data_IF_480618840298
#
_entry.id   IF_480618840298
#
_cell.length_a   1.000
_cell.length_b   1.000
_cell.length_c   1.000
_cell.angle_alpha   90.00
_cell.angle_beta   90.00
_cell.angle_gamma   90.00
#
_symmetry.space_group_name_H-M   'P 1'
#
loop_
_entity.id
_entity.type
_entity.pdbx_description
1 polymer ?
#
# COMPACT_ATOMS: atom_id res chain seq x y z
N UNK A 1 31.21 -23.72 8.14
CA UNK A 1 29.73 -23.34 8.17
C UNK A 1 30.04 -21.65 8.81
N UNK A 2 29.57 -20.91 8.40
CA UNK A 2 29.12 -19.58 8.75
C UNK A 2 28.55 -19.27 10.32
N UNK A 3 28.99 -18.83 11.55
CA UNK A 3 27.95 -18.82 12.22
C UNK A 3 26.53 -18.19 11.59
N UNK A 4 25.24 -18.64 11.82
CA UNK A 4 23.68 -18.01 11.36
C UNK A 4 23.42 -16.46 11.48
N UNK A 5 24.36 -15.91 12.37
CA UNK A 5 24.19 -14.55 12.80
C UNK A 5 25.37 -13.69 11.41
N UNK A 6 25.97 -14.62 11.17
CA UNK A 6 26.66 -14.19 9.98
C UNK A 6 25.75 -14.73 8.84
N UNK A 7 24.97 -15.25 8.57
CA UNK A 7 24.89 -15.62 7.22
C UNK A 7 23.36 -14.98 7.39
N UNK A 8 22.66 -14.83 8.33
CA UNK A 8 21.46 -13.77 8.49
C UNK A 8 21.73 -12.19 8.18
N UNK A 9 22.69 -11.55 8.77
CA UNK A 9 23.54 -10.19 8.10
C UNK A 9 23.38 -10.04 6.84
N UNK A 10 24.05 -11.61 5.97
CA UNK A 10 24.46 -11.40 4.76
C UNK A 10 23.29 -11.36 3.96
N UNK A 11 22.53 -11.98 4.38
CA UNK A 11 21.05 -12.21 3.65
C UNK A 11 20.64 -10.88 3.71
N UNK A 12 20.08 -9.87 4.93
CA UNK A 12 19.64 -8.83 4.52
C UNK A 12 20.57 -7.72 3.78
N UNK A 13 21.66 -8.15 3.28
CA UNK A 13 22.58 -7.10 2.77
C UNK A 13 22.81 -7.50 1.48
N UNK A 14 21.77 -8.53 1.02
CA UNK A 14 22.14 -9.01 -0.17
C UNK A 14 20.73 -7.88 -0.86
N UNK A 15 21.30 -7.49 -1.95
CA UNK A 15 20.77 -6.19 -2.65
C UNK A 15 19.77 -6.62 -3.59
N UNK A 16 17.88 -6.29 -3.36
CA UNK A 16 17.34 -6.66 -3.82
C UNK A 16 17.31 -5.73 -5.14
N UNK A 17 16.74 -5.93 -6.50
CA UNK A 17 16.49 -4.93 -7.50
C UNK A 17 15.48 -4.26 -6.94
N UNK A 18 15.88 -3.39 -8.08
CA UNK A 18 14.73 -2.15 -8.14
C UNK A 18 14.29 -2.37 -8.95
N UNK A 19 12.74 -2.60 -8.73
CA UNK A 19 11.19 -2.77 -9.54
C UNK A 19 10.47 -1.48 -10.49
N UNK A 20 10.76 -0.97 -11.76
CA UNK A 20 10.89 0.30 -12.72
C UNK A 20 9.36 0.25 -11.83
N UNK A 21 9.13 1.87 -11.84
CA UNK A 21 7.14 2.06 -11.73
C UNK A 21 6.27 1.27 -12.41
N UNK A 22 5.42 1.04 -12.42
CA UNK A 22 3.88 0.58 -12.36
C UNK A 22 3.70 1.43 -13.58
N UNK A 23 3.33 2.58 -12.66
CA UNK A 23 2.45 3.77 -13.51
C UNK A 23 3.41 4.84 -13.32
N UNK A 24 3.21 5.82 -13.83
CA UNK A 24 3.54 7.13 -13.52
C UNK A 24 2.72 8.26 -13.88
N UNK A 25 2.83 9.69 -13.35
CA UNK A 25 1.99 10.71 -13.16
C UNK A 25 2.84 11.86 -14.01
N UNK A 26 2.20 12.99 -13.97
CA UNK A 26 2.70 14.20 -14.53
C UNK A 26 3.96 14.90 -13.95
N UNK A 27 4.68 15.57 -14.28
CA UNK A 27 5.92 16.52 -13.53
C UNK A 27 4.92 17.72 -12.89
N UNK A 28 4.26 17.98 -13.46
CA UNK A 28 2.99 19.71 -13.35
C UNK A 28 2.39 19.02 -11.64
N UNK A 29 1.68 18.09 -11.69
CA UNK A 29 1.35 17.32 -11.00
C UNK A 29 1.78 17.81 -8.92
N UNK A 30 3.32 17.21 -9.23
CA UNK A 30 3.96 17.14 -8.48
C UNK A 30 4.06 18.63 -7.60
N UNK A 31 4.55 18.75 -8.49
CA UNK A 31 4.92 20.87 -8.51
C UNK A 31 4.06 21.72 -8.04
N UNK A 32 2.98 21.60 -8.40
CA UNK A 32 1.18 21.77 -8.34
C UNK A 32 1.23 21.54 -6.64
N UNK A 33 1.71 20.24 -6.39
CA UNK A 33 1.06 19.99 -4.95
C UNK A 33 2.47 20.59 -3.67
N UNK A 34 3.75 20.46 -4.65
CA UNK A 34 5.02 20.97 -3.59
C UNK A 34 4.65 22.53 -3.39
N UNK A 35 4.06 23.71 -4.26
CA UNK A 35 3.74 24.63 -3.83
C UNK A 35 2.63 24.70 -2.66
N UNK A 36 1.70 23.77 -2.59
CA UNK A 36 0.59 24.46 -1.88
C UNK A 36 1.42 23.59 -0.42
N UNK A 37 2.44 22.30 -0.49
CA UNK A 37 3.04 22.22 0.95
C UNK A 37 3.79 23.51 1.09
N UNK A 38 4.31 24.07 0.70
CA UNK A 38 5.22 25.33 0.92
C UNK A 38 4.73 26.25 1.35
N UNK A 39 3.64 26.59 0.88
CA UNK A 39 2.23 27.25 1.17
C UNK A 39 1.95 27.27 2.79
N UNK A 40 1.37 26.07 2.84
CA UNK A 40 0.93 25.75 3.85
C UNK A 40 1.94 25.75 5.22
N UNK A 41 3.24 24.78 5.10
CA UNK A 41 4.18 25.10 5.81
C UNK A 41 4.82 26.49 6.38
N UNK A 42 5.12 27.34 5.13
CA UNK A 42 5.33 28.57 5.43
C UNK A 42 4.51 29.19 6.54
N UNK A 43 3.15 29.41 6.09
CA UNK A 43 2.09 29.89 6.65
C UNK A 43 1.90 29.11 8.32
N UNK A 44 2.57 27.97 8.58
CA UNK A 44 2.52 27.31 9.95
C UNK A 44 3.99 27.45 10.61
N UNK A 45 5.15 27.73 9.70
CA UNK A 45 5.85 28.01 10.57
C UNK A 45 6.27 29.67 10.91
N UNK A 46 5.34 30.35 10.51
CA UNK A 46 5.36 31.79 10.81
C UNK A 46 3.84 32.18 11.82
N UNK A 47 3.74 31.37 12.18
CA UNK A 47 2.75 31.30 13.23
C UNK A 47 3.33 30.34 14.38
N UNK A 48 3.83 29.85 14.25
CA UNK A 48 5.00 28.53 15.26
C UNK A 48 5.47 29.48 15.87
N UNK A 49 6.41 30.47 15.40
CA UNK A 49 7.24 31.38 16.13
C UNK A 49 6.82 32.00 17.32
N UNK A 50 5.36 31.80 17.45
CA UNK A 50 4.52 33.08 18.29
C UNK A 50 4.17 32.09 19.50
N UNK A 51 3.85 30.50 18.93
CA UNK A 51 3.40 29.50 19.97
C UNK A 51 4.35 29.45 21.31
N UNK A 52 3.84 29.67 22.84
CA UNK A 52 4.67 29.41 24.22
C UNK A 52 4.28 28.01 23.58
N UNK A 53 5.18 27.00 23.92
CA UNK A 53 5.49 25.75 23.66
C UNK A 53 4.26 24.93 24.64
N UNK A 54 3.54 24.23 23.58
CA UNK A 54 2.30 23.59 23.95
C UNK A 54 2.79 22.83 25.62
N UNK A 55 1.66 22.62 26.12
CA UNK A 55 1.91 22.37 27.55
C UNK A 55 1.31 20.74 28.25
N UNK A 56 0.63 20.10 26.39
CA UNK A 56 0.07 18.92 26.22
C UNK A 56 1.31 18.07 25.67
N UNK A 57 1.03 16.99 25.23
CA UNK A 57 2.14 16.25 24.37
C UNK A 57 0.81 16.32 23.10
N UNK A 58 1.28 16.86 22.22
CA UNK A 58 0.37 17.01 21.05
C UNK A 58 0.98 16.23 19.83
N UNK A 59 0.59 15.41 18.93
CA UNK A 59 1.19 14.76 17.66
C UNK A 59 1.46 16.03 16.64
N UNK A 60 1.08 17.06 16.58
CA UNK A 60 1.18 18.20 15.88
C UNK A 60 2.73 19.08 16.48
N UNK A 61 3.69 19.09 15.62
CA UNK A 61 5.28 19.34 15.94
C UNK A 61 6.03 19.84 14.65
N UNK A 62 6.60 21.15 14.94
CA UNK A 62 7.06 21.91 14.44
C UNK A 62 8.22 21.00 13.36
N UNK A 63 9.04 19.69 13.76
CA UNK A 63 9.88 18.97 13.25
C UNK A 63 8.94 18.73 11.42
N UNK A 64 7.68 18.23 12.15
CA UNK A 64 6.82 17.35 11.00
C UNK A 64 6.68 18.90 9.33
N UNK A 65 6.46 20.05 10.04
CA UNK A 65 6.44 21.08 9.50
C UNK A 65 7.76 21.73 8.61
N UNK A 66 8.61 21.58 9.47
CA UNK A 66 9.93 21.68 8.64
C UNK A 66 10.32 20.75 7.73
N UNK A 67 9.87 19.58 7.95
CA UNK A 67 9.95 18.39 6.94
C UNK A 67 9.43 18.28 5.92
N UNK A 68 8.23 19.14 5.93
CA UNK A 68 7.27 19.45 4.77
C UNK A 68 7.34 20.60 3.79
N UNK A 69 8.16 21.65 4.37
CA UNK A 69 8.87 22.60 3.84
C UNK A 69 10.15 21.87 3.47
N UNK A 70 10.68 21.33 3.43
CA UNK A 70 12.23 20.46 2.64
C UNK A 70 12.04 20.02 2.05
N UNK A 71 10.82 19.11 2.38
CA UNK A 71 10.45 18.20 0.94
C UNK A 71 9.64 19.12 -0.14
N UNK A 72 9.05 20.12 -0.24
CA UNK A 72 8.53 21.17 -1.01
C UNK A 72 9.31 21.58 -1.86
N UNK A 73 10.73 22.31 -1.20
CA UNK A 73 11.82 22.65 -1.68
C UNK A 73 12.77 21.62 -2.64
N UNK A 74 12.67 20.39 -2.40
CA UNK A 74 13.23 19.50 -2.91
C UNK A 74 12.52 18.38 -3.67
N UNK A 75 11.42 18.63 -4.31
CA UNK A 75 10.80 18.34 -4.73
C UNK A 75 11.38 17.52 -6.23
N UNK A 76 10.93 15.99 -6.12
CA UNK A 76 11.39 15.46 -7.12
C UNK A 76 11.17 15.86 -8.19
N UNK A 77 12.49 15.54 -9.67
CA UNK A 77 12.13 16.34 -10.97
C UNK A 77 12.04 15.40 -11.86
N UNK A 78 12.05 13.96 -11.60
CA UNK A 78 11.64 13.00 -12.09
C UNK A 78 10.20 13.15 -12.28
N UNK A 79 9.47 11.75 -13.54
CA UNK A 79 8.77 11.14 -13.86
C UNK A 79 7.39 11.17 -12.11
N UNK A 80 7.11 11.46 -11.86
CA UNK A 80 6.45 11.18 -10.32
C UNK A 80 5.45 10.07 -10.41
N UNK A 81 6.04 9.00 -9.28
CA UNK A 81 5.47 7.29 -9.18
C UNK A 81 4.93 7.47 -7.87
N UNK A 82 4.10 6.50 -7.95
CA UNK A 82 2.89 6.31 -6.83
C UNK A 82 3.54 6.45 -5.45
N UNK A 83 5.06 6.27 -5.32
CA UNK A 83 5.91 6.41 -3.71
C UNK A 83 5.63 7.80 -3.75
N UNK A 84 6.00 8.59 -4.83
CA UNK A 84 6.23 9.63 -4.82
C UNK A 84 5.21 10.74 -4.39
N UNK A 85 3.84 10.47 -4.88
CA UNK A 85 2.74 10.71 -5.08
C UNK A 85 2.29 10.62 -3.61
N UNK A 86 2.20 9.11 -3.29
CA UNK A 86 1.73 9.07 -1.60
C UNK A 86 3.08 9.67 -0.36
N UNK A 87 4.19 10.50 -1.48
CA UNK A 87 5.33 11.31 0.14
C UNK A 87 4.47 12.19 -0.33
N UNK A 88 4.08 13.20 -0.86
CA UNK A 88 3.94 14.43 -1.70
C UNK A 88 2.80 14.58 -0.77
N UNK A 89 1.33 14.01 -0.20
CA UNK A 89 0.16 13.70 0.13
C UNK A 89 0.63 14.13 1.78
N UNK A 90 1.58 12.91 1.68
CA UNK A 90 1.68 12.54 3.67
C UNK A 90 2.09 14.41 3.97
N UNK A 91 3.48 14.71 3.52
CA UNK A 91 4.00 16.29 3.74
C UNK A 91 2.66 16.76 3.45
N UNK A 92 2.00 17.14 2.47
CA UNK A 92 0.78 17.96 2.11
C UNK A 92 -0.35 18.06 3.79
N UNK A 93 -0.34 16.52 4.01
CA UNK A 93 -1.10 16.28 5.29
C UNK A 93 -0.96 16.80 6.55
N UNK A 94 0.78 16.64 6.86
CA UNK A 94 1.64 17.42 7.78
C UNK A 94 1.14 19.13 7.69
N UNK A 95 1.62 19.47 6.47
CA UNK A 95 1.60 21.04 6.60
C UNK A 95 0.55 21.46 6.60
N UNK A 96 -0.79 21.28 6.16
CA UNK A 96 -2.62 21.29 6.53
C UNK A 96 -2.48 21.97 7.87
N UNK A 97 -1.89 20.68 8.58
CA UNK A 97 -2.05 19.88 10.07
C UNK A 97 -1.55 20.92 10.81
N UNK A 98 -0.72 21.52 10.45
CA UNK A 98 0.28 21.97 11.67
C UNK A 98 -0.05 23.93 10.84
N UNK A 99 -0.24 24.24 9.98
CA UNK A 99 -1.22 25.39 9.57
C UNK A 99 -2.18 25.83 10.47
N UNK A 100 -3.35 25.19 10.08
CA UNK A 100 -4.29 24.94 11.07
C UNK A 100 -4.19 24.82 12.31
N UNK A 101 -3.29 23.94 13.19
CA UNK A 101 -3.18 23.63 14.96
C UNK A 101 -2.32 24.96 15.04
N UNK A 102 -1.47 25.55 14.43
CA UNK A 102 -0.96 26.87 14.95
C UNK A 102 -1.92 28.16 15.13
N UNK A 103 -2.66 27.86 13.93
CA UNK A 103 -4.02 28.92 13.67
C UNK A 103 -4.94 28.99 14.94
N UNK A 104 -5.03 27.87 14.91
CA UNK A 104 -6.63 27.73 15.72
C UNK A 104 -6.20 27.70 17.01
N UNK A 105 -4.98 27.41 17.62
CA UNK A 105 -4.66 27.41 19.19
C UNK A 105 -4.29 29.29 18.93
N UNK A 106 -3.85 29.87 18.36
CA UNK A 106 -4.21 31.37 18.69
C UNK A 106 -5.16 31.81 18.35
N UNK A 107 -6.56 31.56 18.39
CA UNK A 107 -7.72 32.19 17.83
C UNK A 107 -7.65 32.78 16.66
N UNK A 108 -6.72 32.49 15.57
CA UNK A 108 -6.84 32.83 14.19
C UNK A 108 -7.11 32.01 12.94
N UNK A 109 -7.44 30.61 13.28
CA UNK A 109 -8.26 29.84 12.44
C UNK A 109 -9.94 30.76 12.06
N UNK A 110 -9.57 31.10 10.78
CA UNK A 110 -11.30 31.62 10.73
C UNK A 110 -11.80 30.78 9.63
N UNK A 111 -10.92 29.97 8.91
CA UNK A 111 -11.53 28.94 7.81
C UNK A 111 -12.31 27.67 8.12
N UNK A 112 -13.50 27.75 7.73
CA UNK A 112 -14.49 26.38 7.53
C UNK A 112 -13.27 25.23 7.82
N UNK A 113 -13.17 24.08 8.66
CA UNK A 113 -12.06 23.21 8.49
C UNK A 113 -12.55 22.04 7.41
N UNK A 114 -14.59 22.31 6.98
CA UNK A 114 -14.72 21.19 6.12
C UNK A 114 -15.42 22.08 5.08
N UNK A 115 -14.14 23.19 4.93
CA UNK A 115 -14.75 23.98 3.34
C UNK A 115 -13.82 22.69 2.44
N UNK A 116 -14.98 22.48 1.09
CA UNK A 116 -14.61 21.88 -0.02
C UNK A 116 -14.87 20.64 -0.10
N UNK A 117 -15.37 20.15 1.27
CA UNK A 117 -15.99 18.46 1.73
C UNK A 117 -16.86 18.28 0.06
N UNK A 118 -18.43 19.09 0.50
CA UNK A 118 -19.01 18.74 -0.97
C UNK A 118 -18.81 18.41 -2.30
N UNK A 119 -18.16 20.10 -2.76
CA UNK A 119 -17.63 20.40 -4.26
C UNK A 119 -16.34 18.91 -4.48
N UNK A 120 -15.92 18.27 -3.52
CA UNK A 120 -14.58 17.28 -3.34
C UNK A 120 -15.63 15.96 -3.74
N UNK A 121 -16.71 15.39 -2.63
CA UNK A 121 -17.14 14.43 -3.65
C UNK A 121 -18.40 14.44 -4.93
N UNK A 122 -18.55 15.90 -4.87
CA UNK A 122 -19.14 16.29 -6.35
C UNK A 122 -17.74 15.94 -7.48
N UNK A 123 -16.79 16.10 -7.07
CA UNK A 123 -15.61 16.06 -8.52
C UNK A 123 -15.26 14.38 -8.16
N UNK A 124 -15.60 13.77 -7.25
CA UNK A 124 -15.42 12.40 -7.04
C UNK A 124 -16.18 11.87 -8.01
N UNK A 125 -17.48 12.12 -7.71
CA UNK A 125 -18.71 11.58 -8.52
C UNK A 125 -18.46 11.84 -9.86
N UNK A 126 -17.95 12.46 -10.27
CA UNK A 126 -17.71 13.51 -11.97
C UNK A 126 -16.49 12.46 -12.34
N UNK A 127 -16.03 12.43 -11.69
CA UNK A 127 -14.49 11.98 -12.13
C UNK A 127 -14.69 10.24 -12.86
N UNK A 128 -14.81 9.81 -11.35
CA UNK A 128 -15.79 8.78 -11.68
C UNK A 128 -16.21 8.10 -12.86
N UNK A 129 -17.49 8.88 -12.80
CA UNK A 129 -18.30 8.66 -14.07
C UNK A 129 -17.38 8.89 -15.34
N UNK A 130 -16.40 9.92 -15.59
CA UNK A 130 -15.20 9.82 -16.89
C UNK A 130 -14.25 8.81 -16.99
N UNK A 131 -14.80 7.17 -16.29
CA UNK A 131 -13.79 6.29 -16.40
C UNK A 131 -13.96 5.52 -17.26
N UNK A 132 -13.92 5.73 -18.54
CA UNK A 132 -14.75 4.43 -19.23
C UNK A 132 -13.57 3.41 -19.24
N UNK A 133 -14.09 2.15 -19.43
CA UNK A 133 -13.93 1.10 -18.88
C UNK A 133 -13.22 0.81 -20.62
N UNK A 134 -12.54 1.10 -21.34
CA UNK A 134 -12.20 1.52 -22.94
C UNK A 134 -10.47 1.05 -22.75
N UNK A 135 -10.11 0.11 -23.63
CA UNK A 135 -8.84 0.06 -24.00
C UNK A 135 -8.25 -1.03 -25.32
N UNK A 136 -6.93 -0.39 -25.23
CA UNK A 136 -6.41 -1.47 -26.39
C UNK A 136 -5.16 -2.50 -25.86
N UNK A 137 -4.86 -1.80 -24.33
CA UNK A 137 -3.22 -2.50 -23.77
C UNK A 137 -4.11 -2.82 -22.36
N UNK A 138 -4.85 -4.13 -21.65
CA UNK A 138 -5.19 -4.09 -20.77
C UNK A 138 -4.40 -3.89 -19.89
N UNK A 139 -3.20 -4.18 -19.63
CA UNK A 139 -2.15 -4.31 -18.28
C UNK A 139 -1.34 -2.94 -17.95
N UNK A 140 -1.55 -1.84 -19.28
CA UNK A 140 -1.87 -0.82 -18.66
C UNK A 140 -3.02 -0.25 -18.14
N UNK A 141 -3.68 -0.52 -18.70
CA UNK A 141 -5.21 -0.17 -18.45
C UNK A 141 -5.40 -0.36 -16.74
N UNK A 142 -5.76 -1.57 -16.51
CA UNK A 142 -5.31 -2.37 -15.42
C UNK A 142 -4.29 -1.43 -14.25
N UNK A 143 -2.93 -1.48 -14.43
CA UNK A 143 -1.58 -0.53 -13.56
C UNK A 143 -2.12 0.79 -13.40
N UNK A 144 -2.85 1.69 -14.19
CA UNK A 144 -3.13 2.67 -14.13
C UNK A 144 -4.44 3.01 -13.25
N UNK A 145 -5.75 2.02 -13.75
CA UNK A 145 -7.06 2.03 -13.49
C UNK A 145 -6.87 1.62 -11.91
N UNK A 146 -6.24 0.71 -11.84
CA UNK A 146 -6.04 0.66 -9.94
C UNK A 146 -5.41 1.89 -9.11
N UNK A 147 -5.00 2.62 -9.29
CA UNK A 147 -4.17 3.98 -9.12
C UNK A 147 -4.98 4.84 -8.68
N UNK A 148 -6.18 5.21 -10.32
CA UNK A 148 -6.71 6.29 -10.02
C UNK A 148 -8.11 5.76 -9.68
N UNK A 149 -8.53 4.78 -9.26
CA UNK A 149 -9.80 4.09 -8.28
C UNK A 149 -9.50 3.87 -7.00
N UNK A 150 -8.29 3.80 -6.39
CA UNK A 150 -8.21 3.95 -5.21
C UNK A 150 -7.47 5.32 -4.94
N UNK A 151 -6.98 6.26 -5.54
CA UNK A 151 -7.33 7.37 -5.10
C UNK A 151 -8.63 8.24 -5.12
N UNK A 152 -9.62 7.88 -6.22
CA UNK A 152 -11.18 8.29 -5.62
C UNK A 152 -11.38 7.48 -4.83
N UNK A 153 -11.51 6.11 -4.02
CA UNK A 153 -12.23 5.49 -3.34
C UNK A 153 -11.61 6.32 -2.05
N UNK A 154 -10.20 6.66 -1.71
CA UNK A 154 -9.78 7.13 -0.19
C UNK A 154 -10.13 8.51 -0.71
N UNK A 155 -10.41 9.80 -1.48
CA UNK A 155 -11.09 10.61 -1.60
C UNK A 155 -12.65 10.66 -0.90
N UNK A 156 -12.94 9.69 -1.65
CA UNK A 156 -14.40 9.41 -1.11
C UNK A 156 -14.56 9.11 -0.03
N UNK A 157 -13.86 8.21 0.76
CA UNK A 157 -14.21 8.40 2.23
C UNK A 157 -13.72 8.84 3.29
N UNK A 158 -12.50 9.54 2.82
CA UNK A 158 -11.78 10.81 3.82
C UNK A 158 -12.84 11.97 3.60
N UNK A 159 -13.78 12.24 2.49
CA UNK A 159 -14.18 13.40 2.52
C UNK A 159 -15.62 12.72 3.45
N UNK A 160 -16.05 11.82 2.74
CA UNK A 160 -17.46 11.27 2.74
C UNK A 160 -17.47 11.95 5.17
N UNK A 161 -16.24 11.07 5.79
CA UNK A 161 -16.05 11.10 7.18
C UNK A 161 -16.00 12.46 7.31
N UNK A 162 -15.38 13.56 6.72
CA UNK A 162 -15.54 15.01 7.40
C UNK A 162 -16.76 15.59 7.29
N UNK A 163 -17.66 15.43 6.00
CA UNK A 163 -18.77 15.51 6.12
C UNK A 163 -19.66 16.32 7.08
N UNK A 164 -19.63 15.66 8.34
CA UNK A 164 -20.65 15.79 9.34
C UNK A 164 -19.67 15.97 10.70
N UNK A 165 -18.49 15.97 10.52
CA UNK A 165 -17.31 16.48 11.83
C UNK A 165 -17.58 17.39 12.37
N UNK A 166 -17.64 17.48 13.66
CA UNK A 166 -18.07 17.82 14.51
C UNK A 166 -16.84 18.54 15.55
N UNK A 167 -16.71 19.47 16.27
CA UNK A 167 -15.88 20.13 17.20
C UNK A 167 -15.96 20.56 18.24
N UNK A 168 -15.70 19.33 19.23
CA UNK A 168 -16.00 19.52 20.56
C UNK A 168 -15.05 19.95 21.35
N UNK A 169 -15.62 21.00 21.84
CA UNK A 169 -14.74 21.92 22.97
C UNK A 169 -15.02 21.12 24.30
N UNK A 170 -15.33 19.90 24.58
CA UNK A 170 -15.15 18.84 25.55
C UNK A 170 -14.49 17.59 25.35
N UNK A 171 -13.94 17.24 24.12
CA UNK A 171 -13.52 16.35 23.53
C UNK A 171 -11.85 16.47 24.59
N UNK A 172 -11.18 14.72 24.60
CA UNK A 172 -10.04 14.78 24.64
C UNK A 172 -8.91 15.61 23.76
N UNK A 173 -9.18 15.46 22.86
CA UNK A 173 -8.29 16.51 21.53
C UNK A 173 -8.34 17.80 21.80
N UNK A 174 -7.77 18.77 22.02
CA UNK A 174 -7.97 20.09 22.04
C UNK A 174 -8.63 20.32 20.71
N UNK A 175 -9.49 21.57 21.02
CA UNK A 175 -10.34 22.29 19.50
C UNK A 175 -9.28 22.13 18.67
N UNK A 176 -7.79 22.93 19.02
CA UNK A 176 -7.38 23.20 17.92
C UNK A 176 -6.91 21.87 17.09
N UNK A 177 -6.82 20.81 17.87
CA UNK A 177 -6.17 19.43 17.23
C UNK A 177 -7.25 18.54 16.40
N UNK A 178 -8.28 18.94 16.73
CA UNK A 178 -9.40 18.55 15.99
C UNK A 178 -9.64 19.60 14.41
N UNK A 179 -9.78 20.64 14.64
CA UNK A 179 -9.73 21.65 13.51
C UNK A 179 -8.49 21.43 12.51
N UNK A 180 -7.24 20.99 13.49
CA UNK A 180 -6.37 20.64 12.56
C UNK A 180 -6.46 19.00 11.89
N UNK A 181 -7.01 18.37 12.51
CA UNK A 181 -7.38 17.04 12.30
C UNK A 181 -8.21 17.02 10.89
N UNK A 182 -9.50 17.70 11.21
CA UNK A 182 -10.35 17.85 10.03
C UNK A 182 -9.72 18.34 9.10
N UNK A 183 -9.29 19.62 8.64
CA UNK A 183 -9.12 20.17 8.12
C UNK A 183 -7.46 19.81 6.75
N UNK A 184 -6.65 19.11 7.76
CA UNK A 184 -5.92 18.30 6.92
C UNK A 184 -6.07 17.22 6.09
N UNK A 185 -7.19 16.30 6.83
CA UNK A 185 -7.96 15.36 6.57
C UNK A 185 -8.75 15.88 4.88
N UNK A 186 -9.32 16.99 4.76
CA UNK A 186 -10.21 17.47 3.53
C UNK A 186 -8.93 17.74 2.79
N UNK A 187 -7.98 18.53 3.27
CA UNK A 187 -6.60 18.73 1.94
C UNK A 187 -6.12 17.37 1.60
N UNK A 188 -6.30 16.38 1.93
CA UNK A 188 -5.39 15.20 1.62
C UNK A 188 -6.42 14.57 1.11
N UNK A 189 -7.98 14.76 1.09
CA UNK A 189 -9.00 13.74 0.00
C UNK A 189 -8.82 14.77 -1.05
N UNK A 190 -8.73 16.14 -0.99
CA UNK A 190 -9.08 16.90 -2.02
C UNK A 190 -8.02 16.84 -2.99
N UNK A 191 -6.50 16.51 -2.61
CA UNK A 191 -5.40 15.87 -3.58
C UNK A 191 -5.56 14.64 -4.36
N UNK A 192 -6.35 13.39 -3.00
CA UNK A 192 -6.55 12.31 -3.82
C UNK A 192 -7.47 12.38 -5.02
N UNK A 193 -8.40 13.24 -5.33
CA UNK A 193 -8.68 13.50 -6.50
C UNK A 193 -8.08 14.50 -7.42
N UNK A 194 -7.40 14.75 -7.18
CA UNK A 194 -6.30 15.74 -8.37
C UNK A 194 -5.20 14.72 -8.95
N UNK A 195 -4.98 13.80 -7.54
CA UNK A 195 -4.18 12.19 -8.12
C UNK A 195 -4.51 11.34 -9.21
N UNK A 196 -6.16 11.19 -8.78
CA UNK A 196 -6.84 10.62 -9.79
C UNK A 196 -6.92 11.21 -11.16
N UNK A 197 -7.08 12.52 -11.33
CA UNK A 197 -7.09 12.93 -12.39
C UNK A 197 -5.91 12.86 -13.21
N UNK A 198 -4.89 13.11 -12.39
CA UNK A 198 -3.62 12.98 -13.34
C UNK A 198 -3.02 11.75 -13.81
N UNK A 199 -3.22 10.80 -12.74
CA UNK A 199 -3.42 9.27 -13.41
C UNK A 199 -3.91 9.28 -14.52
N UNK A 200 -5.47 9.76 -14.80
CA UNK A 200 -6.12 9.71 -15.63
C UNK A 200 -5.78 9.96 -17.25
N UNK A 201 -5.46 11.45 -16.89
CA UNK A 201 -4.54 12.20 -18.28
C UNK A 201 -3.35 11.53 -18.37
N UNK A 202 -2.76 10.88 -17.51
CA UNK A 202 -1.26 10.22 -17.99
C UNK A 202 -1.31 8.62 -18.82
N UNK A 203 -2.79 8.35 -18.35
CA UNK A 203 -3.40 6.92 -18.92
C UNK A 203 -3.57 7.11 -20.40
N UNK A 204 -4.88 7.78 -20.82
CA UNK A 204 -5.22 8.99 -21.68
C UNK A 204 -3.65 9.36 -23.00
N UNK A 205 -2.98 9.48 -22.05
CA UNK A 205 -1.35 9.23 -23.33
C UNK A 205 -0.94 8.21 -23.97
N UNK A 206 -1.41 7.22 -22.73
CA UNK A 206 -0.53 5.77 -23.30
C UNK A 206 -1.68 5.15 -24.26
N UNK A 207 -2.81 5.54 -23.64
CA UNK A 207 -3.95 4.37 -23.80
C UNK A 207 -5.04 5.30 -24.28
N UNK A 208 -5.19 5.45 -25.85
CA UNK A 208 -6.33 6.39 -25.98
C UNK A 208 -7.71 5.49 -25.83
N UNK A 209 -7.95 4.29 -25.49
CA UNK A 209 -9.13 3.56 -25.81
C UNK A 209 -9.56 3.00 -26.46
N UNK A 210 -10.27 1.66 -26.49
CA UNK A 210 -10.78 0.67 -27.21
C UNK A 210 -12.01 0.38 -26.64
N UNK A 211 -11.88 -1.03 -27.06
CA UNK A 211 -13.19 -2.39 -26.52
C UNK A 211 -13.13 -1.68 -24.83
N UNK A 212 -14.67 -2.29 -24.28
CA UNK A 212 -15.00 -2.07 -23.23
C UNK A 212 -14.36 -3.28 -22.62
N UNK A 213 -13.37 -3.69 -21.68
CA UNK A 213 -13.18 -4.46 -20.90
C UNK A 213 -14.16 -5.21 -19.68
N UNK A 214 -15.27 -4.22 -19.49
CA UNK A 214 -15.98 -4.76 -18.55
C UNK A 214 -16.51 -5.93 -18.31
N UNK A 215 -16.76 -7.08 -19.39
CA UNK A 215 -17.01 -8.65 -19.30
C UNK A 215 -16.00 -9.17 -19.04
N UNK A 216 -15.30 -8.94 -19.74
CA UNK A 216 -13.72 -9.57 -19.10
C UNK A 216 -13.56 -9.60 -17.56
N UNK A 217 -13.75 -8.18 -16.56
CA UNK A 217 -13.14 -7.98 -15.57
C UNK A 217 -14.21 -8.95 -14.62
N UNK A 218 -15.33 -9.15 -15.18
CA UNK A 218 -16.27 -9.57 -14.36
C UNK A 218 -15.85 -11.37 -14.41
N UNK A 219 -15.73 -11.44 -15.38
CA UNK A 219 -15.37 -13.10 -15.94
C UNK A 219 -14.00 -12.96 -14.72
N UNK A 220 -12.91 -12.39 -14.84
CA UNK A 220 -11.78 -12.74 -14.20
C UNK A 220 -12.50 -12.49 -12.69
N UNK A 221 -13.14 -11.76 -12.24
CA UNK A 221 -13.27 -11.58 -11.03
C UNK A 221 -13.88 -12.46 -10.03
N UNK A 222 -15.15 -13.48 -11.22
CA UNK A 222 -15.69 -14.57 -10.43
C UNK A 222 -15.00 -15.50 -10.63
N UNK A 223 -13.93 -15.97 -11.59
CA UNK A 223 -12.61 -16.72 -11.45
C UNK A 223 -12.26 -16.53 -10.26
N UNK A 224 -11.38 -15.42 -10.06
CA UNK A 224 -10.54 -15.29 -8.46
C UNK A 224 -11.39 -15.23 -7.62
N UNK A 225 -12.75 -15.36 -7.40
CA UNK A 225 -13.80 -15.73 -6.06
C UNK A 225 -13.70 -17.02 -5.64
N UNK A 226 -13.81 -17.55 -7.20
CA UNK A 226 -13.71 -19.05 -6.98
C UNK A 226 -12.66 -19.95 -6.84
N UNK A 227 -11.82 -19.36 -7.06
CA UNK A 227 -10.25 -19.70 -6.33
C UNK A 227 -9.52 -19.39 -5.15
N UNK A 228 -10.09 -18.04 -4.86
CA UNK A 228 -9.99 -17.24 -3.11
C UNK A 228 -10.75 -18.37 -2.38
N UNK A 229 -11.76 -18.50 -2.66
CA UNK A 229 -12.97 -19.32 -1.28
C UNK A 229 -12.49 -21.13 -1.22
N UNK A 230 -11.57 -21.76 -2.45
CA UNK A 230 -11.12 -23.00 -1.97
C UNK A 230 -9.69 -22.90 -1.82
N UNK A 231 -9.09 -21.52 -1.26
CA UNK A 231 -7.92 -21.49 -0.51
C UNK A 231 -8.39 -20.64 0.53
N UNK A 232 -9.31 -20.08 1.29
CA UNK A 232 -9.48 -19.73 2.36
C UNK A 232 -10.28 -20.84 3.08
N UNK A 233 -10.88 -22.21 2.61
CA UNK A 233 -11.02 -23.20 3.08
C UNK A 233 -10.25 -23.68 3.88
N UNK A 234 -9.17 -24.37 2.66
CA UNK A 234 -7.52 -24.47 3.33
C UNK A 234 -6.81 -23.93 4.19
N UNK A 235 -7.15 -22.27 3.97
CA UNK A 235 -6.26 -21.41 4.96
C UNK A 235 -7.20 -21.44 6.86
N UNK A 236 -8.33 -21.79 6.45
CA UNK A 236 -9.16 -21.97 7.83
C UNK A 236 -8.72 -23.14 8.75
N UNK A 237 -8.94 -24.74 7.97
CA UNK A 237 -8.44 -25.97 8.12
C UNK A 237 -6.77 -25.64 9.18
N UNK A 238 -5.84 -24.49 8.45
CA UNK A 238 -4.47 -24.73 8.72
C UNK A 238 -4.78 -23.65 10.34
N UNK A 239 -6.06 -22.65 10.51
CA UNK A 239 -6.18 -22.30 11.70
C UNK A 239 -6.78 -23.21 12.61
N UNK A 240 -7.45 -23.88 12.44
CA UNK A 240 -8.20 -25.04 13.66
C UNK A 240 -6.81 -25.75 13.92
N UNK A 241 -5.66 -25.87 13.49
CA UNK A 241 -5.04 -27.21 13.42
C UNK A 241 -4.02 -26.60 14.43
N UNK A 242 -4.00 -25.00 14.25
CA UNK A 242 -2.86 -24.07 15.06
C UNK A 242 -3.60 -23.98 16.54
N UNK A 243 -5.38 -23.93 16.10
CA UNK A 243 -5.89 -23.44 17.67
C UNK A 243 -5.73 -25.27 18.37
N UNK A 244 -6.07 -26.16 17.97
CA UNK A 244 -6.42 -27.70 18.65
C UNK A 244 -4.45 -27.54 18.95
N UNK A 245 -3.72 -26.91 19.01
CA UNK A 245 -2.25 -27.24 19.34
C UNK A 245 -1.42 -28.61 18.50
N UNK A 246 -1.51 -28.64 17.85
CA UNK A 246 -1.23 -30.27 16.75
C UNK A 246 -0.30 -29.85 16.62
N UNK A 247 0.40 -29.00 16.60
CA UNK A 247 1.77 -28.42 16.62
C UNK A 247 2.55 -27.51 17.75
N UNK A 248 2.64 -29.09 18.97
CA UNK A 248 3.06 -28.22 20.42
C UNK A 248 3.94 -27.53 20.47
N UNK A 249 3.78 -26.00 20.77
CA UNK A 249 4.76 -25.02 21.03
C UNK A 249 4.77 -24.34 19.88
N UNK A 250 4.92 -24.62 18.62
CA UNK A 250 5.35 -24.33 17.56
C UNK A 250 4.57 -22.94 16.82
N UNK A 251 3.59 -22.35 18.16
CA UNK A 251 2.57 -20.95 17.44
C UNK A 251 3.96 -19.71 17.40
N UNK A 252 4.92 -20.05 16.69
CA UNK A 252 5.64 -19.19 16.02
C UNK A 252 6.91 -19.62 15.41
N UNK A 253 6.57 -20.99 14.66
CA UNK A 253 7.00 -21.38 13.63
C UNK A 253 7.04 -20.55 12.25
N UNK A 254 7.83 -20.94 11.04
CA UNK A 254 7.66 -20.96 9.69
C UNK A 254 6.18 -20.83 9.57
N UNK A 255 5.54 -21.86 10.03
CA UNK A 255 3.97 -22.02 9.36
C UNK A 255 3.20 -21.81 9.70
N UNK A 256 3.47 -20.99 11.23
CA UNK A 256 2.23 -19.92 11.88
C UNK A 256 2.70 -18.54 11.53
N UNK A 257 3.86 -18.41 11.25
CA UNK A 257 4.32 -16.67 10.05
C UNK A 257 3.51 -17.27 8.67
N UNK A 258 3.58 -17.94 7.65
CA UNK A 258 3.10 -17.73 6.36
C UNK A 258 1.49 -17.90 6.62
N UNK A 259 0.74 -18.72 7.73
CA UNK A 259 -0.54 -18.34 8.32
C UNK A 259 -0.79 -16.69 8.46
N UNK A 260 0.17 -15.87 9.56
CA UNK A 260 -0.12 -15.37 9.71
C UNK A 260 0.22 -14.10 8.51
N UNK A 261 0.82 -14.15 7.38
CA UNK A 261 1.49 -13.15 6.44
C UNK A 261 1.23 -13.54 5.37
N UNK A 262 0.70 -14.63 4.96
CA UNK A 262 -0.28 -14.44 3.74
C UNK A 262 -1.39 -13.67 3.18
N UNK A 263 -1.60 -13.05 4.29
CA UNK A 263 -3.01 -12.00 4.48
C UNK A 263 -4.27 -12.45 3.16
N UNK A 264 -5.19 -11.61 2.65
CA UNK A 264 -5.93 -13.03 2.02
C UNK A 264 -7.19 -13.08 3.63
N UNK A 265 -7.59 -12.62 4.58
CA UNK A 265 -8.14 -12.77 5.63
C UNK A 265 -9.64 -12.67 4.46
N UNK A 266 -11.10 -13.07 5.41
CA UNK A 266 -12.47 -13.07 4.79
C UNK A 266 -12.37 -11.58 4.71
N UNK A 267 -12.15 -11.09 5.61
CA UNK A 267 -11.98 -9.70 5.73
C UNK A 267 -11.19 -8.49 4.14
N UNK A 268 -10.05 -9.22 3.51
CA UNK A 268 -9.75 -8.70 2.77
C UNK A 268 -10.52 -9.08 1.46
N UNK A 269 -10.77 -9.87 1.12
CA UNK A 269 -11.72 -10.24 0.14
C UNK A 269 -13.12 -9.39 0.20
N UNK A 270 -13.83 -9.23 1.19
CA UNK A 270 -14.59 -8.48 1.94
C UNK A 270 -14.42 -7.46 1.21
N UNK A 271 -13.25 -6.69 1.68
CA UNK A 271 -12.61 -5.33 1.61
C UNK A 271 -12.98 -4.89 0.02
N UNK A 272 -12.08 -6.22 -0.87
CA UNK A 272 -12.39 -5.62 -2.42
C UNK A 272 -13.42 -5.61 -3.08
N UNK A 273 -14.31 -6.81 -2.24
CA UNK A 273 -15.55 -6.89 -3.25
C UNK A 273 -16.72 -5.93 -2.88
N UNK A 274 -16.29 -4.69 -1.71
CA UNK A 274 -17.19 -3.61 -1.71
C UNK A 274 -16.15 -2.87 -1.97
N UNK A 275 -15.40 -2.81 -2.79
CA UNK A 275 -14.86 -1.80 -3.69
C UNK A 275 -15.21 -1.90 -4.62
N UNK A 276 -15.22 -2.86 -5.19
CA UNK A 276 -16.05 -3.35 -6.53
C UNK A 276 -17.95 -3.10 -6.81
N UNK A 277 -18.58 -3.43 -5.83
CA UNK A 277 -19.49 -3.04 -5.39
C UNK A 277 -19.88 -1.06 -5.23
N UNK A 278 -19.31 -0.81 -4.81
CA UNK A 278 -18.77 0.47 -4.79
C UNK A 278 -18.89 1.51 -5.77
N UNK A 279 -18.15 0.60 -6.88
CA UNK A 279 -18.19 1.36 -8.30
C UNK A 279 -16.29 1.22 -8.64
N UNK A 280 -15.54 0.81 -7.92
CA UNK A 280 -14.53 0.79 -8.21
C UNK A 280 -13.86 -0.61 -8.16
N UNK A 281 -13.94 -0.94 -9.73
CA UNK A 281 -14.12 -2.36 -10.56
C UNK A 281 -12.81 -2.65 -10.41
N UNK A 282 -11.68 -1.74 -10.94
CA UNK A 282 -10.21 -2.04 -11.80
C UNK A 282 -9.47 -2.39 -9.94
N UNK A 283 -9.92 -1.61 -9.05
CA UNK A 283 -9.08 -1.57 -8.15
C UNK A 283 -9.64 -2.95 -7.33
N UNK A 284 -10.86 -3.18 -7.35
CA UNK A 284 -11.10 -4.11 -6.55
C UNK A 284 -10.62 -5.34 -6.92
N UNK A 285 -10.75 -5.19 -8.07
CA UNK A 285 -10.46 -6.82 -9.01
C UNK A 285 -8.98 -7.21 -8.99
N UNK A 286 -8.05 -5.97 -9.22
CA UNK A 286 -6.75 -6.16 -8.95
C UNK A 286 -6.21 -6.26 -7.57
N UNK A 287 -7.45 -5.87 -6.42
CA UNK A 287 -6.87 -6.35 -4.94
C UNK A 287 -7.38 -7.72 -4.76
N UNK A 288 -8.19 -8.21 -5.48
CA UNK A 288 -8.62 -9.74 -5.53
C UNK A 288 -7.56 -10.95 -6.33
N UNK A 289 -7.21 -10.09 -7.27
CA UNK A 289 -6.20 -11.04 -7.80
C UNK A 289 -4.53 -10.98 -6.33
N UNK A 290 -4.06 -9.87 -6.04
CA UNK A 290 -3.06 -9.80 -5.24
C UNK A 290 -3.19 -10.96 -3.75
N UNK A 291 -4.88 -10.65 -3.44
CA UNK A 291 -5.19 -11.49 -2.59
C UNK A 291 -5.45 -13.15 -2.45
N UNK A 292 -5.30 -13.38 -4.24
CA UNK A 292 -5.29 -14.57 -4.67
C UNK A 292 -3.73 -15.34 -4.36
N UNK A 293 -3.47 -14.16 -5.21
CA UNK A 293 -1.51 -14.63 -5.68
C UNK A 293 -0.87 -14.75 -3.95
N UNK A 294 -1.32 -14.47 -2.85
CA UNK A 294 -0.71 -14.46 -1.44
C UNK A 294 -1.14 -15.66 -0.91
N UNK A 295 -2.75 -16.16 -1.36
CA UNK A 295 -3.21 -17.31 -0.20
C UNK A 295 -2.78 -18.43 -1.22
N UNK A 296 -2.85 -18.19 -2.45
CA UNK A 296 -1.90 -19.11 -3.69
C UNK A 296 -0.62 -19.53 -3.14
N UNK A 297 0.28 -18.96 -3.02
CA UNK A 297 1.80 -18.62 -2.65
C UNK A 297 1.60 -19.67 -1.23
N UNK A 298 0.93 -19.12 -0.48
CA UNK A 298 0.83 -19.22 1.06
C UNK A 298 0.68 -21.10 0.97
N UNK A 299 -0.40 -21.42 0.34
CA UNK A 299 -0.96 -22.48 0.15
C UNK A 299 0.29 -23.71 -0.49
N UNK A 300 0.94 -23.17 -1.35
CA UNK A 300 1.60 -24.00 -2.05
C UNK A 300 3.39 -24.05 -1.29
N UNK A 301 3.68 -22.96 -0.60
CA UNK A 301 5.01 -23.50 -0.05
C UNK A 301 4.56 -24.11 1.83
N UNK A 302 3.02 -23.99 2.43
CA UNK A 302 3.37 -24.71 3.14
C UNK A 302 3.36 -26.12 2.77
N UNK A 303 2.57 -26.87 1.81
CA UNK A 303 2.05 -27.68 1.15
C UNK A 303 4.09 -28.17 1.19
N UNK A 304 4.69 -27.79 0.93
CA UNK A 304 6.08 -27.73 0.19
C UNK A 304 6.74 -28.01 1.48
N UNK A 305 6.86 -27.37 2.73
CA UNK A 305 7.05 -27.60 3.90
C UNK A 305 6.44 -28.61 4.52
N UNK A 306 5.41 -29.30 4.53
CA UNK A 306 5.08 -30.61 4.96
C UNK A 306 5.91 -31.63 4.22
N UNK A 307 5.49 -31.41 3.12
CA UNK A 307 6.42 -32.46 2.16
C UNK A 307 7.76 -33.14 2.24
N UNK A 308 8.72 -31.97 2.30
CA UNK A 308 9.97 -31.92 2.27
C UNK A 308 10.63 -31.69 4.06
N UNK A 309 9.75 -31.28 4.75
CA UNK A 309 10.43 -30.80 6.13
C UNK A 309 11.21 -29.68 6.18
N UNK A 310 11.09 -28.53 5.59
CA UNK A 310 11.80 -27.13 5.43
C UNK A 310 11.43 -26.00 5.83
N UNK A 311 10.69 -26.84 7.45
CA UNK A 311 10.33 -25.87 8.57
C UNK A 311 11.42 -25.19 9.15
N UNK A 312 12.40 -25.52 9.13
CA UNK A 312 13.45 -25.18 10.18
C UNK A 312 14.37 -23.82 9.52
N UNK A 313 14.46 -22.78 10.94
CA UNK A 313 14.51 -21.78 11.18
C UNK A 313 16.43 -21.60 11.29
N UNK A 314 16.46 -22.10 9.62
CA UNK A 314 18.17 -22.03 9.22
C UNK A 314 18.56 -21.15 8.26
N UNK A 315 19.79 -20.39 8.99
CA UNK A 315 20.55 -19.24 8.38
C UNK A 315 20.56 -19.41 6.76
N UNK A 316 20.73 -20.89 6.23
CA UNK A 316 21.50 -21.42 5.10
C UNK A 316 20.42 -20.89 4.52
N UNK A 317 18.99 -21.91 4.73
CA UNK A 317 17.59 -22.42 4.37
C UNK A 317 17.33 -20.84 4.14
N UNK A 318 17.29 -20.03 5.07
CA UNK A 318 16.58 -18.45 5.10
C UNK A 318 17.10 -17.67 4.02
N UNK A 319 18.50 -17.80 3.73
CA UNK A 319 18.98 -17.34 2.82
C UNK A 319 18.99 -17.80 1.38
N UNK A 320 18.97 -19.24 0.81
CA UNK A 320 18.81 -19.38 -0.03
C UNK A 320 16.92 -19.39 -0.42
N UNK A 321 16.44 -18.96 0.33
CA UNK A 321 14.82 -18.82 -0.07
C UNK A 321 14.78 -17.08 -0.29
N UNK A 322 15.44 -15.74 -0.02
CA UNK A 322 16.15 -14.49 -0.11
C UNK A 322 16.87 -14.71 -1.38
N UNK A 323 17.66 -15.59 -2.09
CA UNK A 323 18.41 -16.07 -3.48
C UNK A 323 17.52 -16.22 -4.61
N UNK A 324 16.31 -17.12 -4.00
CA UNK A 324 15.45 -17.52 -4.78
C UNK A 324 14.59 -16.72 -5.48
N UNK A 325 14.00 -15.81 -4.11
CA UNK A 325 12.92 -14.46 -4.23
C UNK A 325 13.52 -13.50 -5.65
N UNK A 326 14.47 -13.22 -4.87
CA UNK A 326 15.70 -11.81 -5.66
C UNK A 326 15.75 -12.80 -7.40
N UNK A 327 15.91 -13.84 -7.71
CA UNK A 327 16.47 -14.33 -9.08
C UNK A 327 15.15 -14.51 -9.86
N UNK A 328 14.02 -14.91 -9.13
CA UNK A 328 12.54 -14.84 -9.95
C UNK A 328 12.28 -13.55 -10.08
N UNK A 329 12.50 -12.45 -9.29
CA UNK A 329 11.84 -11.17 -9.71
C UNK A 329 13.14 -10.56 -10.48
N UNK A 330 14.60 -11.03 -10.78
CA UNK A 330 15.21 -10.06 -11.87
C UNK A 330 14.74 -10.91 -13.11
N UNK A 331 14.43 -12.36 -13.59
CA UNK A 331 13.98 -13.05 -14.28
C UNK A 331 12.84 -12.54 -14.81
N UNK A 332 11.83 -12.50 -13.58
CA UNK A 332 10.91 -11.87 -14.09
C UNK A 332 10.33 -10.37 -15.09
N UNK A 333 10.96 -9.82 -14.31
CA UNK A 333 11.29 -8.10 -14.88
C UNK A 333 11.93 -8.08 -16.20
N UNK A 334 12.88 -8.83 -16.88
CA UNK A 334 13.44 -9.19 -18.10
C UNK A 334 12.33 -9.69 -19.18
N UNK A 335 11.80 -11.15 -18.09
CA UNK A 335 10.70 -12.10 -19.30
C UNK A 335 9.32 -10.93 -19.70
N UNK A 336 9.11 -10.48 -18.75
CA UNK A 336 7.83 -9.11 -18.90
C UNK A 336 7.81 -8.29 -18.17
N UNK A 337 8.47 -7.41 -18.62
CA UNK A 337 8.33 -5.80 -18.22
C UNK A 337 7.28 -4.67 -18.46
N UNK A 338 5.82 -5.47 -18.38
CA UNK A 338 4.71 -4.59 -18.60
C UNK A 338 4.15 -4.22 -17.27
N UNK A 339 3.47 -2.91 -17.27
CA UNK A 339 3.17 -2.05 -15.87
C UNK A 339 2.15 -3.20 -14.91
N UNK A 340 1.16 -3.72 -15.35
CA UNK A 340 0.59 -4.60 -14.45
C UNK A 340 1.68 -6.06 -13.80
N UNK A 341 2.69 -6.32 -14.83
CA UNK A 341 3.47 -7.32 -14.20
C UNK A 341 4.11 -6.73 -12.74
N UNK A 342 4.85 -5.13 -13.55
CA UNK A 342 5.70 -4.65 -12.32
C UNK A 342 5.36 -4.17 -11.35
N UNK A 343 3.28 -3.59 -11.74
CA UNK A 343 2.36 -3.17 -9.94
C UNK A 343 2.75 -5.01 -9.07
N UNK A 344 2.66 -6.22 -9.21
CA UNK A 344 3.15 -7.49 -8.60
C UNK A 344 4.04 -7.83 -8.19
N UNK A 345 5.00 -7.25 -8.70
CA UNK A 345 6.28 -7.58 -8.28
C UNK A 345 6.96 -6.38 -7.35
N UNK A 346 6.39 -5.75 -7.63
CA UNK A 346 6.67 -4.36 -6.49
C UNK A 346 5.80 -4.68 -5.21
N UNK A 347 5.05 -5.26 -5.05
CA UNK A 347 4.18 -6.25 -4.08
C UNK A 347 5.50 -7.41 -3.08
N UNK A 348 5.48 -8.03 -4.19
CA UNK A 348 6.39 -9.25 -3.94
C UNK A 348 8.21 -8.81 -3.48
N UNK A 349 8.56 -7.18 -4.18
CA UNK A 349 9.55 -6.87 -3.94
C UNK A 349 9.60 -6.42 -1.92
N UNK A 350 8.40 -5.71 -1.81
CA UNK A 350 8.31 -5.18 -0.76
C UNK A 350 8.11 -5.95 -0.01
N UNK A 351 7.46 -7.56 0.06
CA UNK A 351 7.43 -8.41 1.30
C UNK A 351 9.13 -9.02 1.45
N UNK A 352 10.05 -8.85 0.14
CA UNK A 352 11.56 -9.29 0.74
C UNK A 352 11.80 -8.21 1.19
N UNK A 353 12.35 -6.64 1.23
CA UNK A 353 12.33 -5.81 1.72
C UNK A 353 11.69 -5.85 3.28
N UNK A 354 10.75 -6.23 3.61
CA UNK A 354 9.68 -6.17 5.19
C UNK A 354 10.61 -7.64 6.01
N UNK A 355 10.82 -8.35 4.50
CA UNK A 355 11.56 -9.90 5.47
C UNK A 355 13.24 -9.27 5.91
N UNK A 356 13.43 -8.55 5.38
CA UNK A 356 15.02 -7.98 5.65
C UNK A 356 14.87 -7.52 7.36
N UNK A 357 13.83 -6.62 7.54
CA UNK A 357 13.70 -5.84 8.61
C UNK A 357 13.29 -6.56 9.48
N UNK A 358 12.57 -8.05 9.40
CA UNK A 358 12.80 -8.76 10.48
C UNK A 358 13.57 -9.85 10.81
N UNK A 359 14.69 -9.75 9.98
CA UNK A 359 15.87 -10.01 9.98
C UNK A 359 16.99 -9.70 11.08
N UNK A 360 16.34 -8.37 11.26
CA UNK A 360 17.15 -7.60 12.29
C UNK A 360 17.45 -8.39 13.70
N UNK A 361 18.81 -8.64 14.37
CA UNK A 361 18.80 -9.34 15.07
C UNK A 361 19.74 -8.56 16.02
N UNK A 362 19.22 -8.40 17.56
CA UNK A 362 20.64 -7.69 18.20
C UNK A 362 21.31 -8.59 18.73
N UNK A 363 22.10 -8.63 19.46
CA UNK A 363 23.71 -9.09 20.12
C UNK A 363 22.71 -10.18 21.63
N UNK A 364 22.60 -11.19 21.54
CA UNK A 364 22.05 -12.18 22.59
C UNK A 364 21.51 -13.71 22.52
N UNK A 365 21.07 -14.30 23.35
CA UNK A 365 20.68 -15.30 23.00
C UNK A 365 19.70 -15.73 22.27
N UNK A 366 19.10 -16.26 21.39
CA UNK A 366 17.95 -16.60 20.98
C UNK A 366 16.34 -16.54 21.17
N UNK A 367 15.77 -15.52 21.81
CA UNK A 367 14.30 -15.91 22.71
C UNK A 367 13.28 -16.36 21.64
N UNK A 368 12.06 -15.90 21.97
CA UNK A 368 11.05 -16.41 21.84
C UNK A 368 10.61 -15.41 20.37
N UNK A 369 10.51 -13.98 20.65
CA UNK A 369 10.18 -12.63 20.22
C UNK A 369 11.43 -13.13 18.74
N UNK A 370 12.33 -12.98 19.18
CA UNK A 370 13.77 -13.07 17.60
C UNK A 370 13.57 -14.43 16.86
N UNK A 371 12.81 -15.22 17.48
CA UNK A 371 12.60 -16.92 16.22
C UNK A 371 11.39 -16.27 15.76
N UNK A 372 10.72 -15.58 16.35
CA UNK A 372 9.28 -15.11 15.77
C UNK A 372 9.43 -14.02 14.39
N UNK A 373 10.37 -13.25 14.47
CA UNK A 373 11.26 -12.39 13.83
C UNK A 373 12.07 -13.16 13.00
N UNK A 374 12.81 -14.14 12.74
CA UNK A 374 13.30 -14.68 11.92
C UNK A 374 11.84 -15.92 11.11
N UNK A 375 10.84 -16.50 12.00
CA UNK A 375 10.06 -17.20 11.13
C UNK A 375 8.91 -16.04 10.34
N UNK A 376 8.53 -14.89 10.55
CA UNK A 376 8.19 -14.16 9.91
C UNK A 376 9.37 -13.29 7.98
N UNK A 377 10.77 -12.52 8.56
CA UNK A 377 11.05 -12.75 7.52
C UNK A 377 11.16 -13.81 6.67
N UNK A 378 11.68 -14.99 7.12
CA UNK A 378 11.22 -16.13 6.44
C UNK A 378 10.03 -16.29 5.56
N UNK A 379 9.35 -16.22 6.14
CA UNK A 379 7.52 -16.53 5.32
C UNK A 379 7.64 -15.47 4.77
N UNK A 380 8.00 -14.63 4.82
CA UNK A 380 7.76 -13.16 3.49
C UNK A 380 8.61 -13.37 2.67
N UNK A 381 10.12 -14.15 2.60
CA UNK A 381 10.48 -14.49 1.31
C UNK A 381 9.99 -16.08 0.52
N UNK A 382 9.12 -16.72 1.19
CA UNK A 382 8.63 -17.77 0.68
C UNK A 382 7.50 -16.90 -0.08
N UNK A 383 6.69 -16.01 0.66
CA UNK A 383 5.34 -15.70 0.20
C UNK A 383 6.04 -15.11 -1.61
N UNK A 384 6.86 -14.04 -1.53
CA UNK A 384 7.42 -13.24 -2.51
C UNK A 384 8.00 -14.32 -3.33
N UNK A 385 8.46 -15.85 -3.24
CA UNK A 385 8.72 -16.45 -4.24
C UNK A 385 7.65 -16.94 -5.39
N UNK A 386 6.54 -17.61 -4.11
CA UNK A 386 5.84 -18.15 -4.92
C UNK A 386 4.48 -17.46 -5.29
N UNK A 387 4.59 -16.14 -4.61
CA UNK A 387 3.96 -15.01 -5.72
C UNK A 387 4.37 -14.65 -7.46
N UNK A 388 6.10 -14.53 -7.10
CA UNK A 388 6.70 -14.35 -8.45
C UNK A 388 6.69 -15.75 -9.66
N UNK A 389 6.21 -16.71 -9.04
CA UNK A 389 5.89 -17.53 -9.28
C UNK A 389 4.63 -17.81 -10.49
N UNK A 390 3.56 -17.39 -9.80
CA UNK A 390 2.31 -16.68 -10.17
C UNK A 390 1.96 -15.73 -10.62
N UNK A 391 2.89 -14.45 -11.35
CA UNK A 391 2.05 -13.13 -11.38
C UNK A 391 1.53 -13.51 -13.13
N UNK A 392 2.56 -14.04 -13.72
CA UNK A 392 1.98 -14.22 -15.45
C UNK A 392 0.27 -14.94 -14.96
N UNK A 393 0.07 -16.01 -14.18
CA UNK A 393 -1.22 -16.38 -14.40
C UNK A 393 -2.12 -15.47 -13.90
N UNK A 394 -1.65 -14.48 -13.06
CA UNK A 394 -2.58 -13.03 -12.67
C UNK A 394 -2.77 -12.76 -13.11
N UNK A 395 -1.84 -11.74 -14.33
CA UNK A 395 -2.21 -11.04 -15.34
C UNK A 395 -2.58 -11.82 -16.42
N UNK A 396 -2.57 -12.95 -17.03
CA UNK A 396 -3.40 -13.69 -17.82
C UNK A 396 -4.86 -13.64 -17.72
N UNK A 397 -4.81 -13.56 -16.64
CA UNK A 397 -6.28 -13.38 -15.75
C UNK A 397 -6.71 -12.38 -16.07
N UNK A 398 -6.00 -11.06 -15.74
CA UNK A 398 -7.27 -10.13 -15.64
C UNK A 398 -6.81 -9.21 -16.91
N UNK A 399 -5.85 -9.54 -17.90
CA UNK A 399 -5.74 -8.58 -18.61
C UNK A 399 -6.35 -9.53 -20.31
N UNK A 400 -6.62 -11.15 -20.24
CA UNK A 400 -7.03 -12.25 -20.85
C UNK A 400 -6.06 -12.28 -21.93
N UNK A 401 -6.02 -13.77 -22.19
CA UNK A 401 -5.37 -14.38 -22.82
C UNK A 401 -5.18 -13.96 -24.67
N UNK A 402 -4.72 -12.90 -25.27
CA UNK A 402 -5.15 -13.11 -26.50
C UNK A 402 -4.20 -14.22 -27.55
N UNK A 403 -4.73 -15.60 -26.86
CA UNK A 403 -4.09 -16.69 -28.05
C UNK A 403 -3.77 -16.84 -29.67
#
# INVERSE_FOLDING_TARGET
MLPDRTVYARTRRRDIPEVPPAVETTDAHVRETADQIAEHADAALAVWERLDEPSEQTPVTRPNIESASEFATEAPTKPPVVSTVESSGRHLHQAAQGDAYARAFLDEFDDDPIEGVDDGLEAVTELARQFEYETEAPETFLAYGQSIEYSLRRAESGLSRQRDAEIDENDRSGRAEQIASVYSGVQRSRLRVRDARAYREALRKRDPGGESIRDSLAESRDELEDRIDNLLATREEWGDRFDADEFEGERRDVRSALYSRSGGRKSDVQSAIRDIDGGYEVYGTVALADVWLRLAAARDEWERIETEGADVLDGVVIDEAKRDAVSRLEDLLVADPEPLTRLFCSEARTLVSVGDRDLDIDAGEMDEDQRWSLANGYARYLLARGMLDRISEAVNLLAGDRS
#
